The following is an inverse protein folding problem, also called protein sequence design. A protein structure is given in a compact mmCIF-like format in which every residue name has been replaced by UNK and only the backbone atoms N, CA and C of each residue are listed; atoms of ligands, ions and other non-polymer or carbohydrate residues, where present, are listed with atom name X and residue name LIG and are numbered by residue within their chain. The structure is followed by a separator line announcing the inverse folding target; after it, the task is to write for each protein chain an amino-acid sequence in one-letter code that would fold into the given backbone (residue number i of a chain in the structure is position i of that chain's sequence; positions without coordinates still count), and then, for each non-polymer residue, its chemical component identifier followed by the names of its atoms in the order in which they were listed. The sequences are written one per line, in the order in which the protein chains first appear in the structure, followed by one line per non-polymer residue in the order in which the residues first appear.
data_IF_385734886513
#
_entry.id   IF_385734886513
#
_cell.length_a   1.000
_cell.length_b   1.000
_cell.length_c   1.000
_cell.angle_alpha   90.00
_cell.angle_beta   90.00
_cell.angle_gamma   90.00
#
_symmetry.space_group_name_H-M   'P 1'
#
loop_
_entity.id
_entity.type
_entity.pdbx_description
1 polymer ?
#
# COMPACT_ATOMS: atom_id res chain seq x y z
N UNK A 1 19.34 12.17 -19.52
CA UNK A 1 20.34 13.43 -19.83
C UNK A 1 20.81 13.73 -18.47
N UNK A 2 21.76 14.86 -18.05
CA UNK A 2 21.83 15.38 -16.58
C UNK A 2 20.95 16.23 -16.77
N UNK A 3 20.66 15.72 -15.30
CA UNK A 3 19.97 16.75 -14.33
C UNK A 3 20.52 17.72 -13.99
N UNK A 4 19.93 19.02 -14.00
CA UNK A 4 20.97 20.32 -13.61
C UNK A 4 21.11 20.64 -12.10
N UNK A 5 22.02 20.38 -11.73
CA UNK A 5 22.40 20.50 -10.02
C UNK A 5 21.26 21.61 -9.17
N UNK A 6 21.36 22.66 -10.11
CA UNK A 6 20.03 23.55 -9.13
C UNK A 6 18.61 22.88 -9.20
N UNK A 7 18.38 22.17 -10.02
CA UNK A 7 17.00 21.39 -9.90
C UNK A 7 17.25 20.25 -9.22
N UNK A 8 18.39 19.45 -9.10
CA UNK A 8 18.57 18.27 -8.07
C UNK A 8 18.80 18.75 -6.82
N UNK A 9 19.34 20.04 -6.17
CA UNK A 9 18.82 20.80 -5.40
C UNK A 9 17.61 20.94 -5.12
N UNK A 10 17.04 21.74 -5.65
CA UNK A 10 15.49 22.04 -5.50
C UNK A 10 14.94 21.09 -5.31
N UNK A 11 15.30 19.65 -6.17
CA UNK A 11 14.28 18.01 -5.60
C UNK A 11 14.46 17.67 -4.22
N UNK A 12 16.27 17.73 -3.64
CA UNK A 12 16.11 17.42 -2.26
C UNK A 12 15.46 18.51 -1.64
N UNK A 13 15.57 19.62 -1.23
CA UNK A 13 15.28 21.08 -0.80
C UNK A 13 13.37 20.92 -0.68
N UNK A 14 12.74 20.31 -1.65
CA UNK A 14 11.05 20.45 -1.61
C UNK A 14 10.56 21.71 -2.36
N UNK A 15 11.63 22.51 -3.31
CA UNK A 15 10.91 23.63 -4.02
C UNK A 15 10.12 22.96 -5.09
N UNK A 16 9.19 22.89 -4.77
CA UNK A 16 7.92 22.39 -5.91
C UNK A 16 8.13 23.23 -6.86
N UNK A 17 7.99 24.70 -6.99
CA UNK A 17 8.12 26.15 -7.71
C UNK A 17 9.23 25.47 -9.00
N UNK A 18 10.34 25.46 -8.50
CA UNK A 18 11.63 25.39 -9.37
C UNK A 18 11.53 24.40 -10.09
N UNK A 19 11.33 22.59 -9.38
CA UNK A 19 10.54 21.76 -9.84
C UNK A 19 9.70 21.79 -11.22
N UNK A 20 8.30 22.79 -11.16
CA UNK A 20 7.50 22.72 -11.42
C UNK A 20 7.56 23.80 -13.18
N UNK A 21 8.73 24.96 -12.87
CA UNK A 21 9.26 25.83 -13.88
C UNK A 21 9.88 25.04 -14.82
N UNK A 22 10.51 24.11 -14.21
CA UNK A 22 11.83 23.02 -15.00
C UNK A 22 10.81 22.55 -16.02
N UNK A 23 9.97 21.31 -15.32
CA UNK A 23 9.15 20.73 -15.87
C UNK A 23 8.27 21.19 -17.11
N UNK A 24 7.68 22.76 -16.74
CA UNK A 24 6.92 22.97 -17.76
C UNK A 24 7.33 23.63 -19.25
N UNK A 25 8.89 23.61 -18.84
CA UNK A 25 9.92 23.80 -19.92
C UNK A 25 10.70 22.77 -20.88
N UNK A 26 10.62 21.61 -20.08
CA UNK A 26 11.57 21.06 -20.60
C UNK A 26 10.87 19.15 -20.12
N UNK A 27 9.39 18.88 -20.15
CA UNK A 27 8.29 18.08 -19.46
C UNK A 27 9.31 16.41 -20.25
N UNK A 28 10.01 16.42 -20.82
CA UNK A 28 10.68 14.87 -21.49
C UNK A 28 12.19 14.62 -20.55
N UNK A 29 12.49 15.60 -19.36
CA UNK A 29 13.70 15.31 -18.74
C UNK A 29 12.75 15.00 -17.26
N UNK A 30 11.80 14.99 -17.03
CA UNK A 30 11.17 14.08 -15.82
C UNK A 30 11.96 13.40 -15.41
N UNK A 31 12.76 12.35 -15.76
CA UNK A 31 13.98 11.07 -16.11
C UNK A 31 15.40 11.46 -15.86
N UNK A 32 15.58 12.74 -15.89
CA UNK A 32 16.87 12.92 -16.00
C UNK A 32 17.61 12.75 -14.54
N UNK A 33 18.48 12.49 -14.41
CA UNK A 33 19.30 11.99 -13.24
C UNK A 33 20.60 12.88 -12.35
N UNK A 34 20.79 13.21 -11.87
CA UNK A 34 22.09 13.82 -10.98
C UNK A 34 23.58 13.31 -11.48
N UNK A 35 24.17 13.70 -10.62
CA UNK A 35 25.77 12.63 -11.19
C UNK A 35 26.12 11.85 -10.06
N UNK A 36 24.62 11.42 -9.47
CA UNK A 36 24.31 10.20 -8.53
C UNK A 36 23.81 8.82 -9.13
N UNK A 37 23.59 8.92 -10.68
CA UNK A 37 22.69 8.77 -11.40
C UNK A 37 20.85 8.49 -10.28
N UNK A 38 20.88 9.47 -9.53
CA UNK A 38 19.34 9.67 -9.27
C UNK A 38 18.81 10.47 -9.84
N UNK A 39 17.16 10.34 -9.85
CA UNK A 39 16.12 10.66 -10.62
C UNK A 39 15.60 12.30 -9.68
N UNK A 40 14.85 13.19 -10.23
CA UNK A 40 14.16 13.85 -9.35
C UNK A 40 13.11 12.76 -8.40
N UNK A 41 12.92 12.15 -8.94
CA UNK A 41 11.97 10.99 -7.52
C UNK A 41 12.31 11.03 -6.61
N UNK A 42 13.53 9.85 -6.90
CA UNK A 42 14.24 9.66 -5.66
C UNK A 42 14.63 10.90 -4.73
N UNK A 43 15.41 11.98 -5.25
CA UNK A 43 15.95 12.84 -4.73
C UNK A 43 14.67 13.68 -4.05
N UNK A 44 13.59 13.86 -4.74
CA UNK A 44 12.46 14.36 -3.60
C UNK A 44 12.17 13.66 -2.22
N UNK A 45 12.31 11.92 -2.83
CA UNK A 45 12.08 11.13 -1.40
C UNK A 45 13.12 11.12 0.11
N UNK A 46 14.39 11.34 -0.91
CA UNK A 46 15.28 11.14 0.11
C UNK A 46 15.31 12.08 1.59
N UNK A 47 14.43 12.41 1.82
CA UNK A 47 14.63 13.88 2.98
C UNK A 47 13.06 13.03 4.11
N UNK A 48 12.05 12.21 3.38
CA UNK A 48 11.32 11.39 3.89
C UNK A 48 12.55 9.91 4.62
N UNK A 49 13.37 9.64 3.70
CA UNK A 49 13.91 8.88 4.50
C UNK A 49 14.78 9.30 6.35
N UNK A 50 15.21 10.82 5.99
CA UNK A 50 15.96 11.34 7.26
C UNK A 50 14.66 11.89 8.07
N UNK A 51 13.89 11.49 8.47
CA UNK A 51 12.71 11.67 9.42
C UNK A 51 11.77 13.50 9.03
N UNK A 52 11.85 13.62 7.94
CA UNK A 52 11.39 14.91 7.03
C UNK A 52 9.68 14.16 6.43
N UNK A 53 8.70 13.96 6.99
CA UNK A 53 7.69 14.01 6.60
C UNK A 53 7.02 15.09 6.24
N UNK A 54 7.31 16.08 5.22
CA UNK A 54 6.83 17.61 4.91
C UNK A 54 5.60 17.78 3.82
N UNK A 55 4.75 18.20 4.02
CA UNK A 55 3.91 18.02 2.89
C UNK A 55 4.31 18.64 1.59
N UNK A 56 5.57 19.71 1.66
CA UNK A 56 6.52 19.63 0.42
C UNK A 56 6.56 18.60 0.02
N UNK A 57 7.22 17.88 0.43
CA UNK A 57 8.29 16.56 -0.33
C UNK A 57 6.88 15.59 -1.18
N UNK A 58 6.16 15.42 -0.31
CA UNK A 58 5.19 14.55 -0.99
C UNK A 58 4.21 15.19 -1.73
N UNK A 59 3.95 16.30 -2.49
CA UNK A 59 3.54 17.63 -3.40
C UNK A 59 4.46 17.25 -4.45
N UNK A 60 5.70 17.16 -4.07
CA UNK A 60 6.47 17.43 -5.18
C UNK A 60 6.90 15.96 -5.88
N UNK A 61 6.73 14.74 -4.91
CA UNK A 61 6.24 13.58 -5.33
C UNK A 61 5.29 13.38 -5.78
N UNK A 62 4.23 13.91 -5.93
CA UNK A 62 3.21 13.88 -6.52
C UNK A 62 2.83 14.63 -7.55
N UNK A 63 3.88 15.84 -8.18
CA UNK A 63 3.78 16.56 -8.96
C UNK A 63 4.36 15.63 -9.90
N UNK A 64 5.83 14.93 -9.66
CA UNK A 64 6.68 14.24 -10.63
C UNK A 64 6.10 12.83 -10.89
N UNK A 65 5.14 12.01 -10.17
CA UNK A 65 4.30 10.99 -10.32
C UNK A 65 3.14 11.34 -12.11
N UNK A 66 3.24 12.69 -11.50
CA UNK A 66 2.18 13.20 -12.43
C UNK A 66 2.41 13.65 -13.53
N UNK A 67 3.72 14.37 -13.77
CA UNK A 67 4.66 14.70 -14.85
C UNK A 67 5.13 13.53 -15.85
N UNK A 68 4.37 12.29 -15.33
CA UNK A 68 4.96 10.82 -15.53
C UNK A 68 6.72 10.63 -15.33
N UNK A 69 6.62 10.83 -13.90
CA UNK A 69 8.43 9.80 -14.00
C UNK A 69 8.41 8.58 -13.65
N UNK A 70 9.04 8.05 -13.85
CA UNK A 70 9.31 6.72 -14.04
C UNK A 70 8.96 6.28 -12.16
N UNK A 71 8.22 5.51 -11.66
CA UNK A 71 8.21 5.25 -10.56
C UNK A 71 8.69 3.95 -10.23
N UNK A 72 9.11 3.23 -10.85
CA UNK A 72 9.58 2.04 -10.77
C UNK A 72 11.31 1.66 -10.75
N UNK A 73 11.72 2.91 -10.80
CA UNK A 73 13.31 3.33 -11.09
C UNK A 73 13.62 2.38 -10.00
N UNK A 74 14.96 1.97 -10.27
CA UNK A 74 15.86 1.10 -8.97
C UNK A 74 17.13 2.08 -9.06
N UNK A 75 17.04 2.08 -7.06
CA UNK A 75 18.51 2.88 -7.24
C UNK A 75 19.92 2.45 -7.53
N UNK A 76 19.80 0.71 -7.61
CA UNK A 76 20.70 -0.06 -8.33
C UNK A 76 20.13 -0.88 -9.58
N UNK A 77 19.80 -0.32 -10.97
CA UNK A 77 19.56 -1.04 -11.88
C UNK A 77 20.36 -2.41 -12.37
N UNK A 78 21.69 -2.33 -12.36
CA UNK A 78 22.64 -3.37 -12.39
C UNK A 78 22.41 -4.76 -11.13
N UNK A 79 22.03 -4.21 -10.39
CA UNK A 79 22.07 -5.56 -9.34
C UNK A 79 20.21 -5.54 -8.84
N UNK A 80 19.31 -5.49 -9.43
CA UNK A 80 18.14 -5.59 -8.96
C UNK A 80 18.00 -4.57 -8.36
N UNK A 81 18.28 -3.49 -7.86
CA UNK A 81 18.26 -2.68 -6.29
C UNK A 81 17.11 -2.56 -5.66
N UNK A 82 16.71 -1.68 -4.48
CA UNK A 82 15.39 -1.18 -4.20
C UNK A 82 14.82 -0.44 -5.39
N UNK A 83 13.78 0.04 -5.22
CA UNK A 83 12.59 1.24 -5.37
C UNK A 83 12.11 1.85 -4.88
N UNK A 84 11.86 3.11 -5.01
CA UNK A 84 11.34 4.06 -3.69
C UNK A 84 9.69 3.36 -3.67
N UNK A 85 9.19 2.58 -3.77
CA UNK A 85 8.13 1.41 -3.03
C UNK A 85 8.70 0.73 -1.89
N UNK A 86 9.87 -0.11 -2.24
CA UNK A 86 10.86 -1.02 -1.46
C UNK A 86 11.01 0.47 0.02
N UNK A 87 11.12 1.52 -0.02
CA UNK A 87 11.64 2.20 1.15
C UNK A 87 10.49 2.63 1.46
N UNK A 88 9.53 3.25 0.66
CA UNK A 88 8.13 3.55 1.38
C UNK A 88 7.63 2.70 2.18
N UNK A 89 7.65 1.48 2.30
CA UNK A 89 7.49 0.20 3.01
C UNK A 89 8.22 0.05 4.49
N UNK A 90 9.46 0.45 4.22
CA UNK A 90 10.17 0.26 5.34
C UNK A 90 10.03 1.43 6.15
N UNK A 91 9.95 2.54 5.60
CA UNK A 91 9.27 3.74 6.47
C UNK A 91 7.94 3.75 7.08
N UNK A 92 7.17 3.21 6.65
CA UNK A 92 5.62 2.79 6.45
C UNK A 92 5.07 4.23 6.36
N UNK A 93 5.93 5.09 5.51
CA UNK A 93 5.45 6.25 4.89
C UNK A 93 4.10 5.72 3.64
N UNK A 94 2.98 5.95 4.54
CA UNK A 94 1.92 5.49 3.88
C UNK A 94 1.13 6.73 2.71
N UNK A 95 1.76 7.97 3.07
CA UNK A 95 1.63 9.08 1.82
C UNK A 95 2.57 8.75 0.55
N UNK A 96 3.80 8.87 0.88
CA UNK A 96 4.43 8.52 -0.63
C UNK A 96 4.07 6.57 -1.07
N UNK A 97 3.77 6.54 -0.28
CA UNK A 97 3.09 4.53 -0.51
C UNK A 97 1.83 4.87 -1.12
N UNK A 98 1.11 5.44 -1.00
CA UNK A 98 -0.02 6.07 -1.95
C UNK A 98 -0.07 6.70 -3.04
N UNK A 99 0.75 7.81 -3.07
CA UNK A 99 1.36 8.36 -4.43
C UNK A 99 2.00 7.46 -5.25
N UNK A 100 2.54 6.86 -5.14
CA UNK A 100 3.61 5.81 -6.09
C UNK A 100 2.70 4.73 -6.52
N UNK A 101 1.85 3.97 -5.55
CA UNK A 101 0.67 2.99 -6.11
C UNK A 101 -0.30 3.39 -6.83
N UNK A 102 -0.75 4.48 -6.48
CA UNK A 102 -1.76 4.78 -7.67
C UNK A 102 -0.97 5.48 -8.92
N UNK A 103 0.66 5.91 -8.95
CA UNK A 103 0.93 6.68 -9.93
C UNK A 103 1.65 5.02 -10.97
N UNK A 104 1.17 3.97 -10.45
CA UNK A 104 1.52 2.63 -11.28
C UNK A 104 2.73 1.80 -11.12
N UNK A 105 2.95 2.38 -9.88
CA UNK A 105 4.40 1.70 -9.43
C UNK A 105 3.67 0.08 -9.08
N UNK A 106 4.91 -0.99 -9.73
CA UNK A 106 4.73 -2.73 -9.55
C UNK A 106 5.12 -3.07 -8.04
N UNK A 107 3.83 -2.98 -7.76
CA UNK A 107 4.29 -3.23 -5.87
C UNK A 107 4.58 -4.95 -6.31
N UNK A 108 5.26 -5.65 -7.00
CA UNK A 108 5.64 -6.95 -7.13
C UNK A 108 7.30 -6.84 -7.64
N UNK A 109 7.72 -6.18 -7.35
CA UNK A 109 9.32 -5.88 -7.96
C UNK A 109 10.16 -6.20 -7.01
N UNK A 110 11.08 -7.08 -7.35
CA UNK A 110 12.25 -7.88 -6.52
C UNK A 110 12.83 -7.36 -6.59
N UNK A 111 13.86 -7.40 -4.97
CA UNK A 111 15.11 -6.87 -4.78
C UNK A 111 15.82 -8.15 -5.30
N UNK A 112 17.13 -8.12 -5.97
CA UNK A 112 18.33 -8.85 -6.12
C UNK A 112 19.81 -8.40 -5.28
N UNK A 113 20.27 -7.90 -4.32
CA UNK A 113 21.48 -7.89 -3.87
C UNK A 113 22.73 -8.46 -3.92
N UNK A 114 23.93 -8.26 -4.80
CA UNK A 114 24.76 -8.93 -4.26
C UNK A 114 25.46 -8.44 -3.46
N UNK A 115 25.08 -7.56 -2.72
CA UNK A 115 25.52 -6.20 -1.31
C UNK A 115 24.71 -6.52 -0.51
N UNK A 116 25.50 -6.89 1.02
CA UNK A 116 24.43 -7.43 2.19
C UNK A 116 23.29 -6.12 2.63
N UNK A 117 22.69 -5.34 2.02
CA UNK A 117 22.27 -3.97 2.83
C UNK A 117 20.37 -4.44 2.27
N UNK A 118 20.39 -4.92 1.69
CA UNK A 118 18.60 -5.51 1.08
C UNK A 118 18.73 -6.99 0.21
N UNK A 119 18.16 -7.86 1.45
CA UNK A 119 17.94 -8.56 1.37
C UNK A 119 16.71 -9.26 -0.15
N UNK A 120 16.62 -9.98 -0.55
CA UNK A 120 15.89 -9.88 -2.14
C UNK A 120 14.32 -10.49 -1.34
N UNK A 121 13.78 -9.34 -1.66
CA UNK A 121 12.42 -8.65 -1.55
C UNK A 121 11.64 -8.56 -1.88
N UNK A 122 10.27 -8.47 -1.75
CA UNK A 122 9.01 -7.73 -3.05
C UNK A 122 8.58 -6.51 -1.85
N UNK A 123 8.29 -5.25 -2.00
CA UNK A 123 7.75 -4.49 -1.10
C UNK A 123 6.75 -5.07 0.25
N UNK A 124 5.70 -5.89 -0.29
CA UNK A 124 4.91 -5.95 1.45
C UNK A 124 5.70 -6.83 2.34
N UNK A 125 6.80 -7.65 1.82
CA UNK A 125 7.60 -8.39 2.80
C UNK A 125 8.44 -7.43 3.76
N UNK A 126 8.51 -5.58 3.15
CA UNK A 126 9.46 -5.25 4.10
C UNK A 126 8.53 -4.35 5.48
N UNK A 127 6.72 -4.78 4.87
CA UNK A 127 6.02 -3.73 6.24
C UNK A 127 6.22 -4.30 7.44
N UNK A 128 6.74 -5.28 7.89
CA UNK A 128 6.95 -6.10 8.71
C UNK A 128 7.63 -6.65 9.77
N UNK A 129 9.19 -6.22 8.66
CA UNK A 129 10.30 -6.72 9.00
C UNK A 129 11.16 -5.88 9.78
N UNK A 130 12.14 -6.29 10.41
CA UNK A 130 13.00 -5.51 11.30
C UNK A 130 13.10 -5.00 13.03
N UNK A 131 13.80 -4.29 13.60
CA UNK A 131 13.05 -3.95 14.73
C UNK A 131 12.52 -2.67 14.51
N UNK A 132 11.27 -2.22 13.83
CA UNK A 132 9.99 -1.74 13.47
C UNK A 132 9.84 -0.68 14.86
N UNK A 133 10.34 -1.08 16.06
CA UNK A 133 9.75 -0.26 17.26
C UNK A 133 10.88 0.36 17.39
N UNK A 134 12.41 -0.12 17.08
CA UNK A 134 13.11 0.78 17.81
C UNK A 134 13.68 2.15 16.34
N UNK A 135 12.71 1.28 15.03
CA UNK A 135 12.41 2.41 13.67
C UNK A 135 11.34 3.44 14.42
N UNK A 136 10.59 2.89 14.85
CA UNK A 136 9.52 4.32 15.50
C UNK A 136 9.74 5.08 16.88
N UNK A 137 10.55 4.91 17.51
CA UNK A 137 11.09 5.55 18.65
C UNK A 137 12.15 6.57 17.86
N UNK A 138 13.17 6.06 16.73
CA UNK A 138 13.88 6.80 16.47
C UNK A 138 12.95 7.53 15.42
N UNK A 139 11.94 7.68 15.29
CA UNK A 139 11.01 8.56 14.17
C UNK A 139 10.34 9.47 14.77
N UNK A 140 10.35 9.33 16.73
CA UNK A 140 9.58 9.85 17.51
C UNK A 140 7.57 9.61 17.07
N UNK A 141 7.47 8.29 16.74
CA UNK A 141 5.72 7.76 16.29
C UNK A 141 5.91 7.04 17.84
N UNK A 142 4.36 6.35 18.41
CA UNK A 142 4.19 5.62 19.14
C UNK A 142 4.10 4.68 18.28
N UNK A 143 4.21 3.24 18.80
CA UNK A 143 3.93 2.05 18.38
C UNK A 143 2.58 1.60 17.95
N UNK A 144 1.74 2.26 18.78
CA UNK A 144 0.13 2.13 18.08
C UNK A 144 0.24 2.95 16.25
N UNK A 145 0.88 3.97 16.03
CA UNK A 145 0.71 4.98 15.58
C UNK A 145 1.47 4.39 14.22
N UNK A 146 3.00 3.49 14.51
CA UNK A 146 3.51 2.64 13.43
C UNK A 146 3.30 1.58 12.89
N UNK A 147 2.26 0.70 13.90
CA UNK A 147 1.40 -0.43 13.45
C UNK A 147 0.38 -0.03 12.45
N UNK A 148 -0.39 1.34 12.46
CA UNK A 148 -1.55 1.67 11.93
C UNK A 148 -1.03 1.61 10.35
N UNK A 149 0.17 2.07 10.26
CA UNK A 149 1.12 2.71 9.02
C UNK A 149 0.88 1.89 8.89
N UNK A 150 1.61 0.37 9.48
CA UNK A 150 2.43 -0.73 8.58
C UNK A 150 0.85 -1.48 7.89
N UNK A 151 -0.32 -1.38 8.86
CA UNK A 151 -1.18 -1.96 8.23
C UNK A 151 -1.67 -1.33 7.09
N UNK A 152 -1.87 0.06 6.92
CA UNK A 152 -2.16 0.86 5.90
C UNK A 152 -1.34 0.70 4.70
N UNK A 153 -0.46 0.55 4.75
CA UNK A 153 0.93 0.11 4.07
C UNK A 153 0.73 -1.11 3.31
N UNK A 154 0.16 -2.24 3.72
CA UNK A 154 -0.07 -3.93 3.47
C UNK A 154 -1.65 -3.50 2.71
N UNK A 155 -2.27 -2.81 3.68
CA UNK A 155 -3.73 -2.30 2.54
C UNK A 155 -3.29 -1.83 1.33
N UNK A 156 -2.95 -0.95 1.04
CA UNK A 156 -2.31 -0.33 -0.19
C UNK A 156 -1.79 -1.40 -1.39
N UNK A 157 -0.86 -2.02 -0.92
CA UNK A 157 -0.14 -3.17 -1.42
C UNK A 157 -0.83 -4.21 -2.03
N UNK A 158 -1.94 -5.14 -0.96
CA UNK A 158 -2.74 -5.30 -1.45
C UNK A 158 -3.92 -4.67 -2.54
N UNK A 159 -4.44 -3.81 -2.73
CA UNK A 159 -5.07 -3.18 -3.42
C UNK A 159 -4.59 -3.31 -4.48
N UNK A 160 -3.16 -2.79 -4.53
CA UNK A 160 -2.40 -2.74 -5.44
C UNK A 160 -2.03 -3.67 -6.57
N UNK A 161 -2.56 -4.76 -5.94
CA UNK A 161 -2.68 -6.32 -6.75
C UNK A 161 -1.58 -7.47 -6.26
N UNK A 162 -0.98 -6.72 -5.09
CA UNK A 162 0.34 -7.56 -4.44
C UNK A 162 -0.17 -9.08 -4.11
N UNK A 163 -0.27 -10.76 -4.84
CA UNK A 163 0.12 -11.58 -4.07
C UNK A 163 0.33 -11.44 -2.40
N UNK A 164 -0.59 -13.18 -1.66
CA UNK A 164 -0.51 -12.56 -0.72
C UNK A 164 0.71 -14.16 -0.52
N UNK A 165 1.13 -14.37 -0.91
CA UNK A 165 2.14 -15.62 -0.68
C UNK A 165 3.62 -14.73 -2.29
N UNK A 166 4.99 -14.86 -1.86
CA UNK A 166 5.67 -14.04 -2.09
C UNK A 166 7.79 -14.20 -1.54
N UNK A 167 8.13 -14.19 -2.27
CA UNK A 167 9.73 -14.15 -2.18
C UNK A 167 10.17 -13.54 -1.21
N UNK A 168 10.57 -13.97 -0.29
CA UNK A 168 11.25 -13.27 1.09
C UNK A 168 12.64 -14.25 1.07
N UNK A 169 13.88 -13.59 1.33
CA UNK A 169 15.47 -14.44 1.40
C UNK A 169 15.40 -15.11 0.63
N UNK A 170 14.97 -15.71 -0.55
CA UNK A 170 14.99 -16.69 -1.30
C UNK A 170 14.04 -17.34 -1.19
N UNK A 171 13.30 -17.12 0.07
CA UNK A 171 12.12 -18.27 0.29
C UNK A 171 10.65 -17.55 0.06
N UNK A 172 9.63 -19.16 -0.42
CA UNK A 172 8.55 -18.24 -0.91
C UNK A 172 7.78 -18.16 0.93
N UNK A 173 7.44 -17.32 1.28
CA UNK A 173 6.59 -16.65 2.39
C UNK A 173 5.28 -16.23 2.01
N UNK A 174 4.68 -16.65 3.03
CA UNK A 174 3.11 -16.04 3.24
C UNK A 174 3.17 -14.64 4.39
N UNK A 175 1.85 -13.92 3.77
CA UNK A 175 1.72 -12.99 4.84
C UNK A 175 1.75 -12.97 5.96
N UNK A 176 0.49 -14.10 6.41
CA UNK A 176 0.57 -14.49 7.39
C UNK A 176 1.33 -15.23 8.21
N UNK A 177 2.87 -15.31 7.69
CA UNK A 177 3.90 -15.95 8.74
C UNK A 177 4.66 -14.77 8.41
N UNK A 178 5.05 -13.83 7.98
CA UNK A 178 5.37 -12.43 7.92
C UNK A 178 4.49 -11.92 9.39
N UNK A 179 3.45 -12.03 9.59
CA UNK A 179 2.41 -10.99 10.48
C UNK A 179 2.64 -11.56 12.01
N UNK A 180 2.43 -13.07 11.67
CA UNK A 180 2.23 -13.65 12.98
C UNK A 180 3.11 -13.66 14.16
N UNK A 181 4.71 -13.78 13.78
CA UNK A 181 5.64 -13.50 14.40
C UNK A 181 5.40 -12.23 15.62
N UNK A 182 5.18 -11.20 14.75
CA UNK A 182 5.20 -9.74 15.25
C UNK A 182 4.10 -9.64 15.97
N UNK A 183 3.00 -10.40 15.91
CA UNK A 183 1.62 -10.26 16.70
C UNK A 183 1.65 -10.93 18.00
N UNK A 184 2.43 -12.13 17.70
CA UNK A 184 2.77 -13.17 18.99
C UNK A 184 3.55 -12.26 19.74
N UNK A 185 4.79 -11.54 19.28
CA UNK A 185 5.59 -11.62 20.22
C UNK A 185 5.12 -10.06 20.68
N UNK A 186 3.84 -9.66 20.33
CA UNK A 186 4.00 -8.16 21.11
C UNK A 186 3.09 -8.20 22.13
N UNK A 187 2.99 -7.22 23.42
CA UNK A 187 2.61 -7.59 24.64
C UNK A 187 1.51 -6.81 25.11
N UNK A 188 1.15 -5.67 24.06
CA UNK A 188 0.19 -4.78 24.32
C UNK A 188 -1.75 -5.21 23.51
N UNK A 189 -2.28 -4.27 23.44
CA UNK A 189 -3.29 -4.51 22.45
C UNK A 189 -2.72 -3.90 21.30
N UNK A 190 -2.71 -4.64 20.16
CA UNK A 190 -2.36 -4.83 18.72
C UNK A 190 -3.28 -4.86 17.74
N UNK A 191 -4.66 -3.77 17.87
CA UNK A 191 -5.76 -4.18 17.01
C UNK A 191 -5.20 -4.22 15.67
N UNK A 192 -4.44 -3.15 15.18
CA UNK A 192 -3.83 -3.15 13.49
C UNK A 192 -3.23 -4.51 13.00
N UNK A 193 -1.75 -4.82 14.21
CA UNK A 193 -1.80 -6.19 13.76
C UNK A 193 -2.67 -7.76 13.46
N UNK A 194 -3.67 -7.49 14.60
CA UNK A 194 -5.26 -8.27 14.54
C UNK A 194 -5.80 -8.31 13.55
N UNK A 195 -5.60 -6.54 12.75
CA UNK A 195 -6.60 -6.83 11.72
C UNK A 195 -5.84 -7.07 10.77
N UNK A 196 -4.53 -6.74 10.43
CA UNK A 196 -3.62 -7.34 9.36
C UNK A 196 -3.80 -8.55 9.07
N UNK A 197 -3.36 -9.26 10.10
CA UNK A 197 -4.02 -10.69 10.12
C UNK A 197 -5.41 -11.49 9.93
N UNK A 198 -5.82 -10.88 10.61
CA UNK A 198 -7.27 -11.17 9.70
C UNK A 198 -7.90 -11.13 8.28
N UNK A 199 -7.29 -9.62 7.62
CA UNK A 199 -6.92 -9.61 6.74
C UNK A 199 -6.89 -10.14 5.97
N UNK A 200 -5.63 -10.72 5.69
CA UNK A 200 -4.77 -11.53 5.12
C UNK A 200 -5.09 -12.95 5.06
N UNK A 201 -5.54 -13.45 6.11
CA UNK A 201 -6.59 -14.72 6.32
C UNK A 201 -7.81 -14.56 5.23
N UNK A 202 -8.51 -13.69 5.31
CA UNK A 202 -9.73 -13.15 4.87
C UNK A 202 -9.36 -13.39 3.20
N UNK A 203 -8.46 -12.03 2.53
CA UNK A 203 -8.13 -12.25 1.43
C UNK A 203 -7.45 -13.59 0.49
N UNK A 204 -7.11 -14.40 1.37
CA UNK A 204 -6.65 -15.69 1.49
C UNK A 204 -8.11 -16.79 1.08
N UNK A 205 -8.87 -16.45 1.70
CA UNK A 205 -10.07 -17.44 2.30
C UNK A 205 -11.21 -17.30 0.99
N UNK A 206 -11.20 -16.04 0.22
CA UNK A 206 -11.95 -15.44 -1.04
C UNK A 206 -11.18 -16.09 -2.33
N UNK A 207 -9.85 -16.28 -1.88
CA UNK A 207 -8.94 -17.35 -3.43
C UNK A 207 -9.30 -18.25 -3.92
N UNK A 208 -10.10 -19.12 -2.68
CA UNK A 208 -10.78 -20.36 -2.81
C UNK A 208 -11.75 -20.67 -3.40
N UNK A 209 -13.05 -19.62 -3.35
CA UNK A 209 -14.38 -19.04 -3.79
C UNK A 209 -14.08 -19.02 -5.21
N UNK A 210 -12.94 -18.32 -5.86
CA UNK A 210 -12.95 -17.84 -7.28
C UNK A 210 -12.35 -18.34 -8.63
N UNK A 211 -12.38 -19.15 -9.09
CA UNK A 211 -11.72 -20.15 -9.90
C UNK A 211 -10.85 -18.69 -11.32
N UNK A 212 -11.43 -18.10 -11.53
CA UNK A 212 -10.66 -16.87 -11.97
C UNK A 212 -8.99 -16.31 -11.71
N UNK A 213 -8.47 -16.69 -12.84
CA UNK A 213 -7.15 -16.66 -12.72
C UNK A 213 -6.64 -15.26 -12.84
N UNK A 214 -7.55 -14.61 -13.61
CA UNK A 214 -7.52 -13.02 -14.09
C UNK A 214 -7.39 -12.11 -12.96
N UNK A 215 -8.38 -12.21 -12.02
CA UNK A 215 -8.22 -11.54 -10.96
C UNK A 215 -7.11 -11.62 -9.98
N UNK A 216 -6.52 -10.86 -9.21
CA UNK A 216 -6.08 -9.98 -7.84
C UNK A 216 -6.76 -11.03 -6.77
N UNK A 217 -5.39 -11.82 -5.88
CA UNK A 217 -6.62 -11.40 -4.43
C UNK A 217 -7.49 -11.11 -3.95
N UNK A 218 -7.04 -9.84 -3.81
CA UNK A 218 -7.53 -8.74 -3.62
C UNK A 218 -9.13 -8.43 -3.96
N UNK A 219 -8.63 -8.65 -5.54
CA UNK A 219 -10.04 -7.91 -6.58
C UNK A 219 -11.13 -9.44 -6.08
N UNK A 220 -10.43 -10.68 -5.43
CA UNK A 220 -11.67 -11.91 -5.37
C UNK A 220 -11.95 -11.43 -4.27
N UNK A 221 -11.61 -11.06 -3.34
CA UNK A 221 -12.01 -10.36 -2.00
C UNK A 221 -12.92 -9.39 -1.75
N UNK A 222 -12.48 -9.02 -2.55
CA UNK A 222 -13.92 -7.48 -2.65
C UNK A 222 -15.26 -8.20 -3.86
N UNK A 223 -14.80 -9.19 -4.02
CA UNK A 223 -16.46 -9.77 -4.97
C UNK A 223 -16.92 -10.83 -4.26
N UNK A 224 -16.55 -11.18 -2.97
CA UNK A 224 -16.68 -11.60 -1.95
C UNK A 224 -18.04 -10.95 -0.70
N UNK A 225 -18.97 -11.25 -1.08
CA UNK A 225 -20.26 -10.14 -0.30
C UNK A 225 -19.91 -10.91 1.04
N UNK A 226 -19.52 -9.46 2.28
CA UNK A 226 -19.39 -9.86 3.59
C UNK A 226 -20.16 -11.00 4.38
N UNK A 227 -19.66 -11.54 4.88
CA UNK A 227 -20.35 -12.63 5.55
C UNK A 227 -21.33 -12.39 6.80
N UNK A 228 -21.19 -11.05 7.40
CA UNK A 228 -21.89 -10.66 8.56
C UNK A 228 -23.13 -9.40 7.78
N UNK A 229 -22.81 -9.18 6.13
CA UNK A 229 -23.93 -8.53 5.60
C UNK A 229 -25.16 -9.55 4.97
N UNK A 230 -24.67 -11.07 4.64
CA UNK A 230 -25.12 -11.87 4.51
C UNK A 230 -26.06 -12.69 5.71
N UNK A 231 -25.71 -12.84 6.87
CA UNK A 231 -25.92 -13.37 7.92
C UNK A 231 -27.08 -12.02 8.75
N UNK A 232 -26.80 -10.88 8.58
CA UNK A 232 -27.90 -9.65 8.96
C UNK A 232 -28.77 -9.88 8.03
N UNK A 233 -28.64 -9.75 6.70
CA UNK A 233 -29.98 -10.15 6.13
C UNK A 233 -30.69 -11.10 6.40
N UNK A 234 -30.30 -12.40 6.93
CA UNK A 234 -31.09 -13.99 6.99
C UNK A 234 -31.99 -13.67 8.13
N UNK A 235 -31.08 -13.36 9.03
CA UNK A 235 -31.90 -13.02 10.41
C UNK A 235 -33.00 -11.65 10.27
N UNK A 236 -33.13 -10.88 9.03
CA UNK A 236 -33.72 -9.81 9.63
C UNK A 236 -35.30 -10.13 8.29
N UNK A 237 -34.53 -11.66 7.16
CA UNK A 237 -35.80 -12.07 6.74
C UNK A 237 -36.64 -13.25 7.80
N UNK A 238 -35.44 -13.80 8.66
CA UNK A 238 -36.41 -14.79 10.03
C UNK A 238 -36.80 -13.76 10.63
N UNK A 239 -37.04 -12.64 10.90
CA UNK A 239 -37.60 -11.76 12.19
C UNK A 239 -36.43 -12.30 13.19
N UNK A 240 -35.32 -12.01 13.14
CA UNK A 240 -34.36 -12.75 14.54
C UNK A 240 -33.37 -11.20 14.42
N UNK A 241 -33.53 -10.47 13.88
CA UNK A 241 -32.96 -9.13 13.97
C UNK A 241 -33.87 -7.53 13.31
N UNK A 242 -33.82 -6.92 13.81
CA UNK A 242 -34.54 -5.33 13.33
C UNK A 242 -33.25 -4.41 12.95
N UNK A 243 -33.52 -3.93 11.35
CA UNK A 243 -33.05 -2.85 11.84
C UNK A 243 -32.85 -1.64 12.42
N UNK A 244 -32.24 -0.76 12.66
CA UNK A 244 -31.94 0.08 13.40
C UNK A 244 -32.44 1.81 12.27
N UNK A 245 -33.20 2.50 13.38
CA UNK A 245 -33.86 3.74 12.24
C UNK A 245 -32.79 4.64 11.58
N UNK A 246 -31.44 4.30 12.17
CA UNK A 246 -30.73 5.02 12.04
C UNK A 246 -29.69 4.42 10.12
N UNK A 247 -30.47 3.53 9.96
CA UNK A 247 -29.43 2.87 8.75
C UNK A 247 -29.77 3.94 7.67
N UNK A 248 -29.07 4.67 6.83
CA UNK A 248 -30.04 5.34 5.38
C UNK A 248 -30.67 4.56 4.74
N UNK A 249 -31.73 5.61 3.85
CA UNK A 249 -32.75 5.09 3.54
C UNK A 249 -32.49 3.86 2.10
N UNK A 250 -31.26 4.24 1.37
CA UNK A 250 -30.46 3.72 0.76
C UNK A 250 -30.70 2.18 1.25
N UNK A 251 -29.29 2.10 2.02
CA UNK A 251 -29.00 0.31 2.80
C UNK A 251 -30.13 -0.02 3.07
N UNK A 252 -31.23 0.60 3.53
CA UNK A 252 -32.58 -0.16 4.41
C UNK A 252 -33.46 -0.75 3.43
N UNK A 253 -33.26 -0.45 2.08
CA UNK A 253 -33.82 -1.16 0.98
C UNK A 253 -33.05 -2.61 0.58
N UNK A 254 -31.83 -2.21 0.49
CA UNK A 254 -31.03 -3.50 0.43
C UNK A 254 -31.09 -5.18 1.27
N UNK A 255 -31.67 -4.62 2.45
CA UNK A 255 -32.08 -5.43 3.40
C UNK A 255 -33.51 -5.99 3.87
N UNK A 256 -34.57 -4.76 2.60
CA UNK A 256 -36.01 -5.12 3.04
C UNK A 256 -35.98 -6.68 2.18
N UNK A 257 -37.14 -6.89 3.00
CA UNK A 257 -37.35 -8.40 2.21
C UNK A 257 -38.06 -9.02 1.03
N UNK A 258 -38.98 -7.59 0.68
CA UNK A 258 -39.69 -7.74 -0.70
C UNK A 258 -38.40 -8.23 -1.58
N UNK A 259 -37.04 -7.83 -1.23
CA UNK A 259 -35.90 -7.51 -2.45
C UNK A 259 -35.49 -8.76 -3.15
N UNK A 260 -35.46 -9.56 -3.48
CA UNK A 260 -34.91 -10.57 -4.86
C UNK A 260 -33.53 -10.86 -4.05
N UNK A 261 -33.49 -12.06 -3.42
CA UNK A 261 -32.00 -12.32 -3.21
C UNK A 261 -31.03 -12.19 -4.37
N UNK A 262 -31.32 -12.40 -5.07
CA UNK A 262 -30.71 -12.39 -6.95
C UNK A 262 -29.97 -10.42 -6.73
N UNK A 263 -30.92 -9.83 -6.53
CA UNK A 263 -30.64 -8.38 -6.92
C UNK A 263 -30.03 -7.99 -6.04
N UNK A 264 -30.29 -8.17 -4.45
CA UNK A 264 -29.32 -8.28 -3.20
C UNK A 264 -27.81 -8.51 -3.49
N UNK A 265 -27.81 -9.58 -4.18
CA UNK A 265 -26.33 -9.89 -4.53
C UNK A 265 -25.94 -9.53 -5.54
N UNK A 266 -26.57 -9.02 -6.51
CA UNK A 266 -25.82 -8.12 -7.87
C UNK A 266 -25.48 -7.11 -6.90
N UNK A 267 -26.19 -6.01 -6.04
CA UNK A 267 -26.21 -4.96 -5.16
C UNK A 267 -24.88 -4.87 -4.51
N UNK A 268 -25.09 -5.97 -3.85
CA UNK A 268 -24.00 -6.24 -2.76
C UNK A 268 -22.67 -7.11 -3.41
N UNK A 269 -22.66 -7.16 -4.57
CA UNK A 269 -21.32 -7.15 -5.82
C UNK A 269 -21.05 -6.18 -6.28
N UNK A 270 -22.12 -4.96 -6.46
CA UNK A 270 -21.28 -3.62 -6.57
C UNK A 270 -20.75 -2.29 -5.52
N UNK A 271 -21.56 -3.43 -4.33
CA UNK A 271 -21.43 -2.25 -2.91
C UNK A 271 -19.79 -2.99 -2.54
N UNK A 272 -18.63 -2.37 -2.59
CA UNK A 272 -17.83 -2.45 -2.08
C UNK A 272 -17.12 -1.53 -0.23
N UNK A 273 -17.52 -2.28 0.43
CA UNK A 273 -17.25 -0.86 1.38
C UNK A 273 -15.25 -1.12 1.84
N UNK A 274 -14.30 -1.70 0.78
CA UNK A 274 -13.40 -2.10 0.85
C UNK A 274 -12.19 -1.47 -0.23
N UNK A 275 -13.08 -0.54 -1.39
CA UNK A 275 -12.30 0.35 -1.58
C UNK A 275 -12.49 1.70 -1.42
#
# INVERSE_FOLDING_TARGET
MVLPNEIARAAIDGDVDAVRRFLAQHPERVDDVDDEDQTMLQLAALPMMEQVDSAAALELVQLLVTAGANVDRRFDPEHDGPTELHHACILSCTGLLQILVRGGADVTLVTRGPTGDFPASQPISLVFLGDWRAFAERMGRTGDAQLRCMYECMLYLLRGGHPLDFLHEGSLTSLEALIEPVATGYTGDAPYLNDALELARAVRAAQSTSTSTRLTPWQKYCLVPPKELLRLRSLLARKRAKAKLSTPPHLARLFARSLPNEIAWRVLAFWNPRY
#
